data_IF_323165654972
#
_entry.id   IF_323165654972
#
_cell.length_a   1.000
_cell.length_b   1.000
_cell.length_c   1.000
_cell.angle_alpha   90.00
_cell.angle_beta   90.00
_cell.angle_gamma   90.00
#
_symmetry.space_group_name_H-M   'P 1'
#
loop_
_entity.id
_entity.type
_entity.pdbx_description
1 polymer ?
#
# COMPACT_ATOMS: atom_id res chain seq x y z
N UNK A 1 -13.08 8.74 -6.10
CA UNK A 1 -11.98 8.06 -4.98
C UNK A 1 -12.45 8.45 -3.95
N UNK A 2 -12.47 6.72 -3.42
CA UNK A 2 -13.12 6.06 -1.77
C UNK A 2 -12.13 6.67 -0.74
N UNK A 3 -12.40 7.36 -0.19
CA UNK A 3 -11.88 7.61 1.63
C UNK A 3 -12.23 6.70 2.20
N UNK A 4 -10.94 5.83 3.13
CA UNK A 4 -11.39 5.11 3.89
C UNK A 4 -10.27 5.28 5.42
N UNK A 5 -10.67 6.12 6.04
CA UNK A 5 -9.71 6.38 7.38
C UNK A 5 -9.43 5.15 8.35
N UNK A 6 -10.29 4.42 8.55
CA UNK A 6 -9.78 2.74 9.41
C UNK A 6 -9.33 1.88 8.55
N UNK A 7 -8.91 1.79 7.02
CA UNK A 7 -8.14 1.44 6.21
C UNK A 7 -6.74 1.61 6.56
N UNK A 8 -6.71 3.05 6.14
CA UNK A 8 -5.69 3.52 6.43
C UNK A 8 -4.89 3.49 7.76
N UNK A 9 -5.80 3.82 8.71
CA UNK A 9 -5.20 3.71 10.29
C UNK A 9 -4.86 1.66 10.46
N UNK A 10 -5.17 0.70 9.69
CA UNK A 10 -5.21 -0.50 9.83
C UNK A 10 -3.61 -0.81 8.94
N UNK A 11 -3.55 0.11 7.90
CA UNK A 11 -2.07 -0.34 7.16
C UNK A 11 -1.35 0.29 7.54
N UNK A 12 -1.28 1.27 8.28
CA UNK A 12 0.10 2.20 9.61
C UNK A 12 0.25 0.99 10.70
N UNK A 13 -0.50 0.20 11.11
CA UNK A 13 0.04 -1.09 12.26
C UNK A 13 0.57 -2.43 11.34
N UNK A 14 0.38 -2.44 10.24
CA UNK A 14 1.26 -3.95 9.52
C UNK A 14 2.66 -2.87 8.91
N UNK A 15 3.73 -4.19 9.47
CA UNK A 15 5.45 -3.95 9.26
C UNK A 15 4.92 -3.67 7.62
N UNK A 16 6.91 -2.76 7.04
CA UNK A 16 6.27 -2.90 5.51
C UNK A 16 6.30 -3.80 4.55
N UNK A 17 5.69 -4.01 3.76
CA UNK A 17 5.55 -5.27 2.96
C UNK A 17 6.77 -5.74 2.58
N UNK A 18 7.66 -4.70 2.16
CA UNK A 18 8.44 -4.76 1.18
C UNK A 18 10.06 -5.11 2.15
N UNK A 19 10.25 -4.72 3.57
CA UNK A 19 11.44 -5.11 4.01
C UNK A 19 10.80 -5.15 5.48
N UNK A 20 10.09 -5.76 5.80
CA UNK A 20 9.22 -6.49 7.24
C UNK A 20 10.05 -4.77 8.57
N UNK A 21 10.67 -4.03 7.97
CA UNK A 21 10.62 -2.78 8.95
C UNK A 21 8.79 -2.56 9.70
N UNK A 22 8.82 -2.87 11.23
CA UNK A 22 7.51 -2.08 12.05
C UNK A 22 6.95 -0.72 11.96
N UNK A 23 7.43 0.03 11.17
CA UNK A 23 7.41 1.63 11.20
C UNK A 23 7.21 1.87 9.88
N UNK A 24 5.66 1.68 9.96
CA UNK A 24 4.99 1.86 8.04
C UNK A 24 4.06 3.55 7.68
N UNK A 25 3.75 3.81 6.70
CA UNK A 25 3.09 4.50 6.00
C UNK A 25 2.49 4.10 5.88
N UNK A 26 1.05 4.54 5.30
CA UNK A 26 -0.24 3.97 4.01
C UNK A 26 0.36 4.67 2.88
N UNK A 27 0.93 3.70 1.78
CA UNK A 27 1.49 4.04 0.80
C UNK A 27 0.26 3.78 -0.31
N UNK A 28 -0.09 5.04 -1.00
CA UNK A 28 -1.02 4.90 -1.80
C UNK A 28 -0.56 4.18 -3.36
N UNK A 29 -1.23 3.35 -4.03
CA UNK A 29 -0.92 3.46 -5.51
C UNK A 29 -0.91 4.41 -6.81
N UNK A 30 0.45 4.12 -7.40
CA UNK A 30 0.86 5.24 -8.04
C UNK A 30 -0.19 4.90 -9.54
N UNK A 31 -0.46 3.98 -9.87
CA UNK A 31 -1.68 3.58 -11.09
C UNK A 31 -2.98 4.52 -11.08
N UNK A 32 -2.91 4.94 -12.47
CA UNK A 32 -4.44 5.93 -12.82
C UNK A 32 -5.46 5.40 -12.78
N UNK A 33 -5.25 3.93 -12.86
CA UNK A 33 -6.65 2.88 -12.52
C UNK A 33 -7.46 2.97 -11.75
N UNK A 34 -6.04 2.94 -10.52
CA UNK A 34 -6.38 3.26 -9.10
C UNK A 34 -7.01 4.44 -8.38
N UNK A 35 -7.19 5.34 -9.50
CA UNK A 35 -7.93 6.74 -9.56
C UNK A 35 -6.90 7.97 -9.26
N UNK A 36 -5.48 7.60 -9.23
CA UNK A 36 -4.49 8.36 -8.91
C UNK A 36 -4.68 9.50 -10.31
N UNK A 37 -4.41 10.79 -10.14
CA UNK A 37 -4.62 11.93 -10.80
C UNK A 37 -3.09 12.85 -10.30
N UNK A 38 -3.65 14.21 -11.11
CA UNK A 38 -2.39 15.36 -10.75
C UNK A 38 -3.21 16.04 -9.19
N UNK A 39 -1.91 15.94 -8.30
CA UNK A 39 -2.45 16.25 -7.05
C UNK A 39 -3.51 15.26 -6.00
N UNK A 40 -4.12 14.43 -7.14
CA UNK A 40 -5.14 13.81 -6.21
C UNK A 40 -4.17 11.96 -5.92
N UNK A 41 -4.47 11.86 -4.85
CA UNK A 41 -4.02 10.35 -4.47
C UNK A 41 -5.05 8.96 -4.62
N UNK A 42 -4.64 8.23 -5.23
CA UNK A 42 -5.55 6.86 -5.11
C UNK A 42 -6.48 6.54 -4.42
N UNK A 43 -7.50 5.61 -4.76
CA UNK A 43 -8.55 5.53 -3.59
C UNK A 43 -7.68 4.57 -2.80
N UNK A 44 -8.07 4.90 -1.11
CA UNK A 44 -7.92 4.23 0.11
C UNK A 44 -8.09 2.51 -0.04
N UNK A 45 -8.39 2.32 -1.24
CA UNK A 45 -8.35 0.32 -0.61
C UNK A 45 -7.29 0.23 -1.47
N UNK A 46 -6.77 0.65 -2.50
CA UNK A 46 -5.20 0.59 -3.07
C UNK A 46 -4.00 0.99 -2.20
N UNK A 47 -4.23 0.21 -1.23
CA UNK A 47 -2.73 1.01 0.01
C UNK A 47 -2.04 -0.60 0.37
N UNK A 48 -0.94 0.20 0.64
CA UNK A 48 -0.05 -0.96 1.14
C UNK A 48 0.85 -0.19 2.16
N UNK A 49 0.98 -0.82 2.88
CA UNK A 49 2.25 -0.78 4.04
C UNK A 49 3.39 -0.30 3.96
N UNK A 50 3.89 0.48 4.03
CA UNK A 50 5.65 0.70 3.44
C UNK A 50 6.45 1.84 4.33
N UNK A 51 8.10 1.29 5.12
CA UNK A 51 8.65 2.31 6.02
C UNK A 51 9.11 3.70 4.81
N UNK A 52 9.47 4.64 5.44
CA UNK A 52 9.46 6.01 4.56
C UNK A 52 10.66 5.39 3.56
N UNK A 53 11.72 4.56 3.83
CA UNK A 53 12.44 4.18 2.75
C UNK A 53 12.09 3.77 1.42
N UNK A 54 10.89 2.59 1.91
CA UNK A 54 10.74 1.71 0.84
C UNK A 54 9.69 2.82 -0.09
N UNK A 55 8.69 3.93 0.72
CA UNK A 55 7.80 4.08 0.55
C UNK A 55 7.97 5.42 -0.73
N UNK A 56 9.85 6.29 -0.31
CA UNK A 56 10.27 7.05 -1.36
C UNK A 56 10.46 6.33 -2.57
N UNK A 57 11.20 5.54 -2.65
CA UNK A 57 11.66 4.45 -3.68
C UNK A 57 10.36 3.88 -4.73
N UNK A 58 9.30 3.74 -4.05
CA UNK A 58 8.20 3.28 -5.14
C UNK A 58 7.52 4.53 -5.43
N UNK A 59 7.34 5.22 -4.35
CA UNK A 59 7.11 7.12 -5.45
C UNK A 59 7.59 7.72 -6.15
N UNK A 60 8.80 7.10 -6.24
CA UNK A 60 10.06 7.65 -7.32
C UNK A 60 10.36 6.89 -8.80
N UNK A 61 9.74 5.39 -8.74
CA UNK A 61 9.98 4.71 -9.40
C UNK A 61 11.29 4.15 -9.42
N UNK A 62 11.84 3.90 -8.19
CA UNK A 62 13.38 4.04 -8.12
C UNK A 62 13.73 2.04 -7.71
N UNK A 63 11.87 1.67 -7.69
CA UNK A 63 12.07 -0.04 -7.70
C UNK A 63 12.08 -0.93 -8.79
N UNK A 64 12.06 -0.33 -10.35
CA UNK A 64 11.85 -0.88 -11.24
C UNK A 64 10.56 0.54 -12.13
N UNK A 65 10.87 0.04 -13.48
CA UNK A 65 10.13 0.45 -14.38
C UNK A 65 8.93 0.51 -13.92
N UNK A 66 7.38 1.55 -14.73
CA UNK A 66 6.19 1.70 -14.51
C UNK A 66 5.63 0.15 -14.05
N UNK A 67 5.48 -0.45 -15.58
CA UNK A 67 5.08 -1.54 -15.33
C UNK A 67 5.21 -2.67 -14.09
N UNK A 68 6.68 -2.78 -13.82
CA UNK A 68 7.56 -3.46 -12.83
C UNK A 68 6.83 -2.71 -11.72
N UNK A 69 6.46 -1.55 -11.43
CA UNK A 69 6.46 -1.54 -9.95
C UNK A 69 4.62 -1.12 -10.24
N UNK A 70 3.90 -1.71 -11.44
CA UNK A 70 2.53 -1.74 -11.17
C UNK A 70 2.23 -3.28 -10.39
N UNK A 71 3.21 -4.26 -11.45
CA UNK A 71 2.74 -5.58 -10.75
C UNK A 71 3.44 -5.77 -9.49
N UNK A 72 4.52 -5.39 -8.92
CA UNK A 72 4.73 -5.30 -7.64
C UNK A 72 3.78 -5.04 -6.84
N UNK A 73 3.18 -3.83 -6.80
CA UNK A 73 1.94 -3.00 -6.15
C UNK A 73 0.97 -4.16 -5.72
N UNK A 74 0.81 -4.94 -7.07
CA UNK A 74 -0.91 -5.70 -7.02
C UNK A 74 -0.46 -7.04 -6.31
N UNK A 75 0.85 -7.42 -6.49
CA UNK A 75 0.93 -8.46 -5.88
C UNK A 75 1.55 -8.42 -3.94
N UNK A 76 1.77 -7.09 -3.84
CA UNK A 76 1.72 -6.90 -2.25
C UNK A 76 0.17 -6.11 -1.43
N UNK A 77 -0.86 -5.88 -2.82
CA UNK A 77 -2.16 -5.43 -2.33
C UNK A 77 -3.04 -6.70 -2.35
N UNK A 78 -2.72 -7.58 -2.68
CA UNK A 78 -3.56 -9.31 -2.21
C UNK A 78 -2.69 -9.35 -1.19
N UNK A 79 -1.65 -9.33 -0.78
CA UNK A 79 -0.95 -10.22 0.44
C UNK A 79 -1.42 -9.63 1.61
N UNK A 80 -1.00 -8.12 1.31
CA UNK A 80 -1.86 -6.88 2.41
C UNK A 80 -3.70 -7.48 2.91
N UNK A 81 -4.01 -7.01 1.68
CA UNK A 81 -5.77 -7.79 2.09
C UNK A 81 -6.03 -8.71 2.52
N UNK A 82 -5.32 -9.87 2.37
CA UNK A 82 -4.87 -11.04 3.35
C UNK A 82 -4.73 -10.74 4.50
N UNK A 83 -3.90 -10.29 5.01
CA UNK A 83 -3.41 -9.65 6.32
C UNK A 83 -4.78 -8.63 7.20
N UNK A 84 -5.06 -8.16 6.47
CA UNK A 84 -6.09 -7.76 7.02
C UNK A 84 -7.32 -8.34 7.33
N UNK A 85 -7.98 -8.91 6.76
CA UNK A 85 -8.64 -9.82 6.99
C UNK A 85 -8.66 -10.59 7.84
N UNK A 86 -7.24 -11.64 8.09
CA UNK A 86 -6.93 -12.31 9.29
C UNK A 86 -6.72 -11.55 10.62
N UNK A 87 -6.55 -10.66 10.51
CA UNK A 87 -6.74 -9.45 11.80
C UNK A 87 -7.93 -9.31 12.13
N UNK A 88 -8.51 -9.10 11.63
CA UNK A 88 -10.19 -9.05 11.77
C UNK A 88 -11.03 -10.20 12.33
N UNK A 89 -10.20 -11.57 11.91
CA UNK A 89 -10.54 -12.63 12.31
C UNK A 89 -9.61 -12.58 13.73
N UNK A 90 -10.49 -12.31 15.13
CA UNK A 90 -9.69 -13.20 16.04
C UNK A 90 -9.64 -14.02 16.41
N UNK A 91 -8.65 -14.67 16.53
CA UNK A 91 -8.24 -16.20 16.05
C UNK A 91 -9.14 -16.87 17.43
N UNK A 92 -10.28 -16.94 17.78
CA UNK A 92 -10.91 -17.49 18.77
C UNK A 92 -10.40 -19.40 19.22
#
# INVERSE_FOLDING_TARGET
MKRNPKRLAAIRKLPCIRCGNPNSQAAHSNSAKHGKGRSIKASDEFTVPLCHSCHFKFDTFQLGNRTESEAMFDQWLVRVNRMLVMEDKEVF
#
